data_IF_035057100884
#
_entry.id   IF_035057100884
#
_cell.length_a   1.000
_cell.length_b   1.000
_cell.length_c   1.000
_cell.angle_alpha   90.00
_cell.angle_beta   90.00
_cell.angle_gamma   90.00
#
_symmetry.space_group_name_H-M   'P 1'
#
loop_
_entity.id
_entity.type
_entity.pdbx_description
1 polymer ?
#
# COMPACT_ATOMS: atom_id res chain seq x y z
N UNK A 1 -3.27 -7.38 9.52
CA UNK A 1 -4.17 -5.17 9.53
C UNK A 1 -4.57 -5.50 7.59
N UNK A 2 -5.73 -5.12 7.48
CA UNK A 2 -5.91 -5.15 6.20
C UNK A 2 -6.28 -3.58 5.52
N UNK A 3 -6.21 -3.03 4.80
CA UNK A 3 -6.98 -1.79 4.27
C UNK A 3 -6.71 -1.61 2.84
N UNK A 4 -8.58 -1.41 2.95
CA UNK A 4 -9.20 -1.18 1.80
C UNK A 4 -8.68 0.33 0.56
N UNK A 5 -8.39 -0.12 -0.48
CA UNK A 5 -8.06 0.98 -0.85
C UNK A 5 -9.22 1.06 -2.48
N UNK A 6 -9.78 2.21 -2.73
CA UNK A 6 -10.49 2.62 -3.70
C UNK A 6 -9.75 2.75 -4.94
N UNK A 7 -10.17 1.59 -6.23
CA UNK A 7 -9.47 1.68 -7.35
C UNK A 7 -9.67 3.27 -8.29
N UNK A 8 -10.91 4.10 -7.71
CA UNK A 8 -10.71 5.28 -8.25
C UNK A 8 -9.31 6.11 -7.61
N UNK A 9 -9.23 5.56 -6.83
CA UNK A 9 -7.86 7.22 -6.29
C UNK A 9 -6.19 6.37 -6.74
N UNK A 10 -6.25 5.00 -6.36
CA UNK A 10 -5.18 4.47 -6.78
C UNK A 10 -5.16 3.29 -7.84
N UNK A 11 -3.99 2.69 -9.07
CA UNK A 11 -4.22 1.97 -9.90
C UNK A 11 -3.46 0.86 -9.16
N UNK A 12 -4.09 -0.48 -9.46
CA UNK A 12 -3.15 -1.66 -8.98
C UNK A 12 -1.34 -1.66 -9.21
N UNK A 13 -1.06 -1.24 -10.48
CA UNK A 13 0.56 -1.02 -10.63
C UNK A 13 1.15 0.32 -9.47
N UNK A 14 0.26 1.09 -9.15
CA UNK A 14 0.78 2.06 -8.05
C UNK A 14 0.83 1.76 -7.03
N UNK A 15 -0.12 0.44 -6.58
CA UNK A 15 -0.20 0.00 -5.18
C UNK A 15 0.73 -1.09 -4.93
N UNK A 16 1.22 -2.09 -6.26
CA UNK A 16 2.23 -2.96 -6.11
C UNK A 16 3.90 -2.22 -5.99
N UNK A 17 3.86 -0.85 -6.94
CA UNK A 17 4.96 -0.14 -7.28
C UNK A 17 5.59 0.78 -5.25
N UNK A 18 4.27 1.01 -4.57
CA UNK A 18 4.72 1.48 -3.31
C UNK A 18 4.86 0.45 -2.49
N UNK A 19 4.39 -0.94 -2.89
CA UNK A 19 4.78 -2.06 -1.81
C UNK A 19 6.33 -2.56 -1.92
N UNK A 20 6.74 -2.83 -3.95
CA UNK A 20 8.35 -2.60 -3.78
C UNK A 20 9.17 -1.03 -2.94
N UNK A 21 8.89 -0.15 -3.15
CA UNK A 21 9.89 0.90 -2.53
C UNK A 21 9.42 0.90 -0.97
N UNK A 22 8.15 0.56 -0.40
CA UNK A 22 8.62 0.61 0.65
C UNK A 22 8.93 -1.24 1.38
N UNK A 23 10.00 -1.93 0.61
CA UNK A 23 10.52 -2.84 0.85
C UNK A 23 9.04 -4.43 1.04
N UNK A 24 8.42 -4.29 0.80
CA UNK A 24 7.19 -5.07 1.06
C UNK A 24 6.73 -5.81 -0.04
N UNK A 25 7.72 -5.99 -0.86
CA UNK A 25 6.85 -6.84 -1.79
C UNK A 25 7.40 -8.03 -1.73
N UNK A 26 6.18 -9.54 -2.02
CA UNK A 26 5.80 -10.85 -1.49
C UNK A 26 5.61 -10.48 0.35
N UNK A 27 5.54 -9.55 0.78
CA UNK A 27 5.06 -9.44 2.10
C UNK A 27 3.84 -8.92 2.61
N UNK A 28 3.15 -8.02 1.82
CA UNK A 28 1.71 -7.68 1.47
C UNK A 28 0.97 -8.51 0.67
N UNK A 29 -0.09 -8.67 0.82
CA UNK A 29 -1.20 -10.03 -0.33
C UNK A 29 -2.24 -8.95 -0.75
N UNK A 30 -2.03 -8.83 -2.25
CA UNK A 30 -3.63 -7.97 -3.23
C UNK A 30 -4.29 -8.50 -3.14
N UNK A 31 -5.42 -8.18 -3.41
CA UNK A 31 -6.75 -9.15 -3.40
C UNK A 31 -7.74 -8.05 -4.12
N UNK A 32 -8.39 -8.17 -5.43
CA UNK A 32 -9.70 -7.41 -5.82
C UNK A 32 -10.93 -7.96 -4.48
N UNK A 33 -11.31 -6.61 -4.00
CA UNK A 33 -12.69 -6.58 -3.29
C UNK A 33 -13.87 -5.41 -3.83
N UNK A 34 -14.35 -6.18 -5.07
CA UNK A 34 -15.56 -5.72 -6.02
C UNK A 34 -14.65 -4.88 -6.66
N UNK A 35 -14.85 -3.43 -7.11
CA UNK A 35 -14.18 -2.35 -8.01
C UNK A 35 -12.92 -1.73 -7.22
N UNK A 36 -12.35 -2.31 -5.81
CA UNK A 36 -11.34 -1.43 -5.16
C UNK A 36 -10.59 -2.65 -4.59
N UNK A 37 -9.21 -2.55 -3.95
CA UNK A 37 -8.71 -3.14 -3.85
C UNK A 37 -8.49 -3.16 -2.01
N UNK A 38 -8.22 -4.86 -1.37
CA UNK A 38 -8.03 -5.17 -0.04
C UNK A 38 -6.66 -5.23 -0.33
N UNK A 39 -5.69 -5.04 0.91
CA UNK A 39 -3.90 -4.82 1.08
C UNK A 39 -4.02 -5.62 2.15
N UNK A 40 -3.55 -6.81 2.61
CA UNK A 40 -3.02 -7.45 3.48
C UNK A 40 -1.78 -7.43 3.88
N UNK A 41 -1.43 -7.01 5.19
CA UNK A 41 -0.64 -6.68 5.55
C UNK A 41 -0.32 -7.94 6.95
N UNK A 42 1.18 -8.31 6.91
CA UNK A 42 1.60 -9.32 7.55
C UNK A 42 0.81 -9.41 9.55
N UNK A 43 0.52 -10.07 10.40
CA UNK A 43 -0.01 -9.56 11.93
C UNK A 43 1.67 -9.44 12.20
N UNK A 44 1.90 -8.62 13.05
CA UNK A 44 3.27 -8.56 13.95
C UNK A 44 2.98 -7.05 15.33
N UNK A 45 3.82 -6.62 15.82
CA UNK A 45 3.92 -5.48 16.50
C UNK A 45 3.93 -4.34 15.26
N UNK A 46 5.00 -4.82 14.61
CA UNK A 46 5.37 -3.49 13.37
C UNK A 46 4.20 -3.75 12.28
N UNK A 47 2.94 -3.95 12.51
CA UNK A 47 2.27 -3.73 10.97
C UNK A 47 1.61 -2.60 11.14
N UNK A 48 1.18 -1.77 11.80
CA UNK A 48 0.99 -0.41 12.26
C UNK A 48 1.55 0.86 11.76
N UNK A 49 3.06 0.82 11.62
CA UNK A 49 4.06 1.44 11.77
C UNK A 49 4.36 1.08 9.72
N UNK A 50 4.13 -0.15 9.36
CA UNK A 50 4.29 -0.47 8.07
C UNK A 50 3.15 -0.21 7.20
N UNK A 51 1.72 0.16 7.81
CA UNK A 51 0.59 0.16 7.31
C UNK A 51 0.60 2.04 7.05
N UNK A 52 1.52 2.91 7.94
CA UNK A 52 1.26 4.41 8.17
C UNK A 52 2.04 4.73 6.90
N UNK A 53 3.44 3.75 7.03
CA UNK A 53 5.08 3.94 6.23
C UNK A 53 3.75 4.20 4.46
N UNK A 54 3.54 2.80 4.21
CA UNK A 54 2.69 2.25 2.80
C UNK A 54 1.93 4.14 2.41
N UNK A 55 1.03 3.96 3.73
CA UNK A 55 -0.03 5.17 3.21
C UNK A 55 0.59 6.62 2.82
N UNK A 56 1.22 6.56 3.63
CA UNK A 56 2.21 7.98 3.50
C UNK A 56 3.09 7.76 2.51
N UNK A 57 4.06 6.83 2.00
CA UNK A 57 3.97 6.56 0.29
C UNK A 57 3.45 7.18 -1.30
N UNK A 58 1.85 6.57 -0.83
CA UNK A 58 0.62 6.79 -1.86
C UNK A 58 0.30 8.08 -1.61
N UNK A 59 0.39 8.55 -0.33
CA UNK A 59 0.23 10.05 -0.26
C UNK A 59 1.48 11.18 -1.27
N UNK A 60 2.80 10.38 -0.86
CA UNK A 60 4.19 11.03 -1.12
C UNK A 60 3.62 11.06 -3.49
N UNK A 61 3.38 9.83 -3.87
CA UNK A 61 3.32 9.94 -4.86
C UNK A 61 2.14 11.13 -5.75
N UNK A 62 1.05 10.97 -5.06
CA UNK A 62 0.00 12.19 -5.41
C UNK A 62 0.65 13.81 -5.41
N UNK A 63 1.99 13.89 -4.48
CA UNK A 63 2.29 15.22 -4.11
C UNK A 63 3.69 15.35 -4.71
N UNK A 64 4.12 14.21 -5.74
CA UNK A 64 5.28 14.36 -5.89
C UNK A 64 6.72 14.31 -5.17
N UNK A 65 6.57 13.63 -4.06
CA UNK A 65 7.73 13.99 -2.61
C UNK A 65 8.40 12.39 -2.91
N UNK A 66 9.48 12.75 -3.81
CA UNK A 66 10.22 11.39 -3.45
C UNK A 66 11.17 11.52 -2.15
N UNK A 67 10.77 11.47 -1.03
CA UNK A 67 11.65 11.19 -0.34
C UNK A 67 12.38 9.80 -0.23
N UNK A 68 13.75 9.63 -0.86
CA UNK A 68 14.65 8.35 -0.96
C UNK A 68 14.95 8.03 -0.03
#
# INVERSE_FOLDING_TARGET
MNVLISSKEYDYHTLVKVAEMAGLAGIVGFHPAGEDYLITFPDGENTEELVRDYKARLKGLENNIWLY
#
